data_IF_817147481692
#
_entry.id   IF_817147481692
#
_cell.length_a   1.000
_cell.length_b   1.000
_cell.length_c   1.000
_cell.angle_alpha   90.00
_cell.angle_beta   90.00
_cell.angle_gamma   90.00
#
_symmetry.space_group_name_H-M   'P 1'
#
loop_
_entity.id
_entity.type
_entity.pdbx_description
1 polymer ?
#
# COMPACT_ATOMS: atom_id res chain seq x y z
N UNK A 1 -12.43 13.03 32.05
CA UNK A 1 -12.84 12.08 30.91
C UNK A 1 -11.52 11.97 30.18
N UNK A 2 -10.28 11.09 30.64
CA UNK A 2 -8.76 11.48 29.49
C UNK A 2 -9.39 10.27 28.41
N UNK A 3 -10.05 11.41 27.78
CA UNK A 3 -9.78 10.56 26.26
C UNK A 3 -8.47 10.17 25.53
N UNK A 4 -7.60 11.42 25.57
CA UNK A 4 -6.50 11.53 24.95
C UNK A 4 -5.43 10.74 24.83
N UNK A 5 -5.42 9.99 26.32
CA UNK A 5 -4.49 9.04 25.75
C UNK A 5 -3.75 7.59 25.36
N UNK A 6 -5.20 7.37 25.03
CA UNK A 6 -5.71 5.96 23.85
C UNK A 6 -5.07 6.55 22.61
N UNK A 7 -6.08 7.69 21.95
CA UNK A 7 -5.54 8.09 20.52
C UNK A 7 -4.40 7.89 20.30
N UNK A 8 -3.51 9.07 21.05
CA UNK A 8 -2.02 9.19 21.18
C UNK A 8 -1.35 7.51 21.39
N UNK A 9 -1.23 7.01 21.63
CA UNK A 9 -0.67 5.11 22.35
C UNK A 9 -1.17 4.73 20.85
N UNK A 10 -2.51 5.18 19.89
CA UNK A 10 -2.36 4.33 18.95
C UNK A 10 -1.88 4.62 17.59
N UNK A 11 -1.69 6.04 17.66
CA UNK A 11 -0.69 6.91 17.09
C UNK A 11 0.85 6.69 16.89
N UNK A 12 1.57 6.45 18.31
CA UNK A 12 2.55 5.60 18.43
C UNK A 12 3.08 4.65 18.16
N UNK A 13 1.99 3.48 18.20
CA UNK A 13 2.44 2.31 17.57
C UNK A 13 2.32 2.04 15.96
N UNK A 14 1.76 2.71 15.48
CA UNK A 14 1.48 2.64 14.22
C UNK A 14 2.71 3.50 13.58
N UNK A 15 3.14 4.58 13.93
CA UNK A 15 4.46 5.29 13.64
C UNK A 15 5.61 4.31 14.04
N UNK A 16 5.46 3.87 15.03
CA UNK A 16 6.75 2.53 15.65
C UNK A 16 6.80 1.51 14.35
N UNK A 17 5.48 1.04 14.03
CA UNK A 17 5.42 0.06 13.15
C UNK A 17 6.22 0.33 11.55
N UNK A 18 5.52 1.42 11.16
CA UNK A 18 6.05 2.16 9.90
C UNK A 18 7.93 1.88 9.44
N UNK A 19 8.49 2.45 11.01
CA UNK A 19 9.78 2.83 11.48
C UNK A 19 10.18 1.30 11.66
N UNK A 20 10.20 0.37 12.28
CA UNK A 20 10.88 -1.23 11.87
C UNK A 20 10.63 -1.37 10.23
N UNK A 21 9.37 -0.94 9.61
CA UNK A 21 9.34 -1.54 8.06
C UNK A 21 9.91 -0.80 7.20
N UNK A 22 10.17 0.38 7.35
CA UNK A 22 11.24 1.33 6.42
C UNK A 22 12.61 0.45 6.45
N UNK A 23 12.62 0.22 8.38
CA UNK A 23 14.54 0.07 8.56
C UNK A 23 14.45 -1.17 7.18
N UNK A 24 13.70 -2.07 8.04
CA UNK A 24 13.82 -3.52 7.18
C UNK A 24 13.66 -3.14 5.89
N UNK A 25 13.32 -2.38 4.95
CA UNK A 25 13.22 -2.21 3.68
C UNK A 25 14.73 -1.47 3.22
N UNK A 26 14.92 -0.31 4.19
CA UNK A 26 16.26 0.40 3.63
C UNK A 26 17.47 -0.70 3.93
N UNK A 27 17.56 -1.65 5.07
CA UNK A 27 18.49 -2.78 4.73
C UNK A 27 18.29 -3.15 3.80
N UNK A 28 17.52 -3.83 3.53
CA UNK A 28 17.57 -5.08 2.08
C UNK A 28 17.60 -4.29 1.08
N UNK A 29 17.50 -3.08 0.98
CA UNK A 29 17.92 -2.45 -0.17
C UNK A 29 19.79 -1.72 0.06
N UNK A 30 19.87 -1.40 0.81
CA UNK A 30 21.14 -1.75 1.07
C UNK A 30 22.00 -2.72 0.99
N UNK A 31 21.56 -4.01 1.24
CA UNK A 31 22.45 -5.54 0.83
C UNK A 31 22.07 -5.78 -0.75
N UNK A 32 21.16 -5.76 -1.57
CA UNK A 32 20.91 -5.75 -2.65
C UNK A 32 22.04 -5.04 -3.62
N UNK A 33 21.75 -3.92 -3.63
CA UNK A 33 22.97 -2.76 -4.38
C UNK A 33 24.92 -3.41 -3.70
N UNK A 34 24.89 -3.45 -2.84
CA UNK A 34 26.47 -4.30 -2.75
C UNK A 34 26.44 -5.60 -3.42
N UNK A 35 25.42 -6.42 -3.40
CA UNK A 35 25.76 -7.59 -4.62
C UNK A 35 25.76 -7.64 -6.51
N UNK A 36 25.10 -5.75 -6.92
CA UNK A 36 24.83 -5.69 -7.88
C UNK A 36 26.09 -5.10 -8.77
N UNK A 37 26.70 -4.06 -7.37
CA UNK A 37 27.36 -3.37 -8.23
C UNK A 37 28.85 -3.42 -7.55
N UNK A 38 30.14 -4.58 -8.10
CA UNK A 38 31.65 -4.27 -7.51
C UNK A 38 31.92 -3.15 -7.53
N UNK A 39 31.36 -2.06 -6.69
CA UNK A 39 32.04 -0.44 -6.24
C UNK A 39 31.93 -0.24 -5.20
N UNK A 40 32.28 0.77 -4.45
CA UNK A 40 32.55 1.28 -3.09
C UNK A 40 30.98 0.71 -2.42
N UNK A 41 31.43 0.31 -1.32
CA UNK A 41 30.34 0.33 -0.50
C UNK A 41 29.55 1.24 0.26
N UNK A 42 28.12 1.51 -0.45
CA UNK A 42 27.58 2.62 0.28
C UNK A 42 27.44 2.54 1.58
N UNK A 43 27.84 3.77 2.23
CA UNK A 43 27.71 4.23 3.58
C UNK A 43 26.05 3.83 4.48
N UNK A 44 26.14 2.60 5.50
CA UNK A 44 24.43 2.72 5.75
C UNK A 44 23.57 4.00 6.22
N UNK A 45 22.66 3.76 5.90
CA UNK A 45 21.88 4.77 6.56
C UNK A 45 21.55 5.26 7.40
N UNK A 46 21.98 6.64 7.75
CA UNK A 46 21.59 7.46 9.51
C UNK A 46 20.27 6.95 10.17
N UNK A 47 20.24 6.92 11.62
CA UNK A 47 19.39 6.79 12.29
C UNK A 47 18.19 8.16 11.78
N UNK A 48 18.54 8.98 11.96
CA UNK A 48 18.06 9.97 11.74
C UNK A 48 17.36 10.36 10.10
N UNK A 49 18.09 9.96 9.13
CA UNK A 49 17.04 9.54 8.09
C UNK A 49 16.64 8.56 7.82
N UNK A 50 16.63 7.47 8.79
CA UNK A 50 15.91 6.32 8.40
C UNK A 50 14.46 7.19 9.62
N UNK A 51 14.40 7.39 10.49
CA UNK A 51 13.16 8.01 11.16
C UNK A 51 12.57 9.30 10.31
N UNK A 52 13.24 10.04 9.83
CA UNK A 52 12.97 11.22 8.18
C UNK A 52 12.00 10.39 7.34
N UNK A 53 12.64 9.28 6.70
CA UNK A 53 11.75 8.78 5.78
C UNK A 53 10.07 8.06 6.68
N UNK A 54 10.44 7.50 7.93
CA UNK A 54 9.25 7.35 8.45
C UNK A 54 7.94 7.87 8.58
N UNK A 55 8.62 9.13 9.36
CA UNK A 55 7.58 10.47 8.98
C UNK A 55 7.16 10.78 8.40
N UNK A 56 7.75 10.92 7.40
CA UNK A 56 7.51 10.95 5.47
C UNK A 56 6.36 10.12 4.95
N UNK A 57 6.48 8.56 5.33
CA UNK A 57 5.68 7.37 5.23
C UNK A 57 4.42 7.66 5.95
N UNK A 58 4.62 7.98 7.18
CA UNK A 58 3.71 8.00 7.66
C UNK A 58 2.49 9.68 7.42
N UNK A 59 3.04 10.44 6.90
CA UNK A 59 2.14 11.63 6.37
C UNK A 59 2.26 11.35 5.16
N UNK A 60 2.62 11.13 4.22
CA UNK A 60 2.10 10.63 3.09
C UNK A 60 0.76 9.39 2.92
N UNK A 61 0.59 8.96 4.09
CA UNK A 61 -0.64 7.57 4.50
C UNK A 61 -1.42 8.87 4.51
N UNK A 62 -1.31 9.79 5.29
CA UNK A 62 -2.81 10.54 5.33
C UNK A 62 -3.08 11.24 4.33
N UNK A 63 -2.44 11.72 3.57
CA UNK A 63 -2.73 12.05 2.47
C UNK A 63 -3.78 11.31 1.18
N UNK A 64 -2.92 10.12 1.10
CA UNK A 64 -3.67 9.09 0.16
C UNK A 64 -4.58 8.60 0.81
N UNK A 65 -4.62 8.53 2.00
CA UNK A 65 -6.30 7.76 2.55
C UNK A 65 -7.48 9.01 2.48
N UNK A 66 -7.03 10.46 2.22
CA UNK A 66 -7.56 11.67 1.93
C UNK A 66 -8.39 11.17 0.42
N UNK A 67 -7.27 11.37 -0.20
CA UNK A 67 -7.92 10.91 -1.57
C UNK A 67 -7.80 10.10 -2.02
N UNK A 68 -8.35 8.87 -1.83
CA UNK A 68 -9.25 7.56 -1.88
C UNK A 68 -10.27 7.81 -1.53
N UNK A 69 -10.87 8.21 -0.35
CA UNK A 69 -11.65 8.83 -0.24
C UNK A 69 -12.74 9.21 -0.78
N UNK A 70 -11.93 10.44 -1.33
CA UNK A 70 -12.43 10.98 -2.93
C UNK A 70 -12.89 10.45 -3.82
N UNK A 71 -11.64 9.77 -4.36
CA UNK A 71 -12.20 9.08 -5.05
C UNK A 71 -13.05 8.46 -5.45
N UNK A 72 -13.41 7.34 -4.51
CA UNK A 72 -14.04 6.36 -4.45
C UNK A 72 -15.82 7.07 -4.01
N UNK A 73 -15.98 8.57 -3.43
CA UNK A 73 -16.85 8.99 -3.23
C UNK A 73 -17.46 9.66 -4.46
N UNK A 74 -16.34 10.43 -5.05
CA UNK A 74 -16.80 10.81 -6.40
C UNK A 74 -17.60 9.72 -7.50
N UNK A 75 -16.85 8.44 -7.34
CA UNK A 75 -17.75 7.60 -8.25
C UNK A 75 -19.06 6.89 -7.41
N UNK A 76 -19.49 7.57 -6.05
CA UNK A 76 -20.75 7.53 -5.28
C UNK A 76 -20.28 6.19 -5.24
N UNK A 77 -19.47 5.67 -4.53
CA UNK A 77 -19.21 4.40 -3.63
C UNK A 77 -18.87 4.56 -2.45
N UNK A 78 -19.10 3.43 -1.20
CA UNK A 78 -18.30 3.88 0.12
C UNK A 78 -17.13 3.04 0.63
N UNK A 79 -16.86 1.96 -0.61
CA UNK A 79 -15.77 0.86 -0.80
C UNK A 79 -14.62 1.34 -1.37
N UNK A 80 -13.19 1.67 -0.94
CA UNK A 80 -12.50 1.89 -2.29
C UNK A 80 -12.25 0.77 -3.04
N UNK A 81 -11.44 0.77 -4.76
CA UNK A 81 -10.99 0.05 -5.01
C UNK A 81 -10.53 -0.38 -6.03
N UNK A 82 -9.76 -1.11 -6.96
CA UNK A 82 -8.04 -1.03 -7.46
C UNK A 82 -8.09 0.07 -8.67
N UNK A 83 -9.41 0.68 -9.17
CA UNK A 83 -9.80 1.91 -9.74
C UNK A 83 -9.04 3.14 -9.15
N UNK A 84 -9.42 3.41 -7.81
CA UNK A 84 -8.74 4.20 -6.66
C UNK A 84 -7.46 4.32 -6.69
N UNK A 85 -6.88 3.19 -6.44
CA UNK A 85 -5.71 3.36 -6.37
C UNK A 85 -4.67 3.53 -7.61
N UNK A 86 -5.16 3.10 -8.57
CA UNK A 86 -5.01 3.20 -9.92
C UNK A 86 -4.68 4.63 -10.14
N UNK A 87 -5.91 5.29 -9.83
CA UNK A 87 -6.16 6.55 -10.77
C UNK A 87 -5.36 7.50 -9.44
N UNK A 88 -5.19 7.13 -7.71
CA UNK A 88 -3.68 7.65 -6.92
C UNK A 88 -2.42 7.58 -7.91
N UNK A 89 -1.91 6.93 -8.54
CA UNK A 89 -0.60 7.05 -8.79
C UNK A 89 -0.70 7.68 -10.37
N UNK A 90 -1.81 8.68 -11.06
CA UNK A 90 -1.45 9.28 -12.16
C UNK A 90 -0.93 9.54 -12.51
N UNK A 91 -0.31 10.25 -11.58
CA UNK A 91 1.24 11.24 -12.10
C UNK A 91 2.17 10.62 -12.24
N UNK A 92 2.37 9.56 -12.10
CA UNK A 92 3.24 8.64 -12.46
C UNK A 92 3.71 7.17 -13.02
N UNK A 93 3.06 7.77 -14.33
CA UNK A 93 3.23 6.28 -15.53
C UNK A 93 4.04 5.20 -15.30
N UNK A 94 5.28 5.05 -14.99
CA UNK A 94 5.70 4.02 -14.62
C UNK A 94 4.93 3.09 -13.68
N UNK A 95 4.80 3.67 -12.37
CA UNK A 95 4.33 3.34 -10.88
C UNK A 95 3.19 3.52 -11.63
N UNK A 96 1.86 3.72 -12.40
CA UNK A 96 0.83 3.21 -12.93
C UNK A 96 0.66 2.13 -13.52
N UNK A 97 1.82 1.66 -14.15
CA UNK A 97 1.94 0.29 -15.50
C UNK A 97 2.63 -0.62 -14.35
N UNK A 98 2.87 -0.45 -13.06
CA UNK A 98 3.45 -1.26 -12.96
C UNK A 98 2.38 -1.72 -11.65
N UNK A 99 1.64 -1.08 -11.08
CA UNK A 99 0.42 -1.06 -10.58
C UNK A 99 -0.75 -2.27 -11.52
N UNK A 100 -0.96 -1.63 -12.74
CA UNK A 100 -2.04 -2.13 -13.28
C UNK A 100 -1.57 -3.85 -13.70
N UNK A 101 -0.06 -3.90 -14.11
CA UNK A 101 0.48 -5.20 -14.01
C UNK A 101 0.36 -6.36 -12.79
N UNK A 102 0.47 -5.60 -11.76
CA UNK A 102 0.03 -6.46 -10.18
C UNK A 102 -1.14 -6.81 -10.21
N UNK A 103 -2.08 -6.04 -10.44
CA UNK A 103 -3.88 -5.94 -10.56
C UNK A 103 -3.91 -7.43 -11.67
N UNK A 104 -3.14 -7.12 -12.78
CA UNK A 104 -3.53 -8.28 -13.73
C UNK A 104 -2.88 -9.23 -13.56
N UNK A 105 -1.68 -9.81 -12.52
CA UNK A 105 -1.39 -10.96 -12.54
C UNK A 105 -1.44 -12.16 -10.96
N UNK A 106 -2.31 -10.67 -9.92
CA UNK A 106 -2.79 -11.36 -8.61
C UNK A 106 -4.06 -11.14 -8.23
N UNK A 107 -4.76 -10.96 -8.84
CA UNK A 107 -6.57 -10.11 -8.50
C UNK A 107 -7.16 -10.88 -9.47
N UNK A 108 -7.17 -10.64 -11.02
CA UNK A 108 -7.51 -11.27 -11.90
C UNK A 108 -7.74 -13.13 -12.06
N UNK A 109 -6.49 -13.54 -11.42
CA UNK A 109 -6.74 -14.80 -10.87
C UNK A 109 -7.80 -15.45 -10.09
N UNK A 110 -8.34 -14.67 -9.27
CA UNK A 110 -9.32 -15.15 -8.33
C UNK A 110 -10.80 -14.99 -8.99
N UNK A 111 -11.11 -14.18 -10.12
CA UNK A 111 -12.51 -14.54 -10.51
C UNK A 111 -12.61 -15.53 -10.95
N UNK A 112 -11.78 -16.83 -11.14
CA UNK A 112 -12.44 -18.37 -12.12
C UNK A 112 -13.04 -19.10 -11.58
N UNK A 113 -13.31 -18.86 -10.07
CA UNK A 113 -13.69 -19.80 -9.35
C UNK A 113 -15.26 -19.46 -8.34
N UNK A 114 -15.50 -18.51 -9.19
CA UNK A 114 -17.38 -17.96 -8.84
C UNK A 114 -18.12 -18.32 -9.84
N UNK A 115 -17.94 -18.93 -11.25
CA UNK A 115 -18.53 -19.73 -11.82
C UNK A 115 -19.94 -20.52 -12.43
N UNK A 116 -19.62 -21.46 -11.28
CA UNK A 116 -19.76 -23.23 -11.33
C UNK A 116 -20.59 -23.24 -10.34
N UNK A 117 -22.10 -22.28 -9.38
CA UNK A 117 -22.93 -22.67 -8.48
C UNK A 117 -24.16 -21.78 -9.25
N UNK A 118 -25.08 -22.58 -10.04
CA UNK A 118 -26.43 -22.20 -10.04
C UNK A 118 -26.77 -22.72 -11.53
N UNK A 119 -27.14 -23.45 -11.76
CA UNK A 119 -28.20 -23.37 -13.52
C UNK A 119 -28.73 -24.94 -12.97
N UNK A 120 -30.01 -24.62 -12.83
CA UNK A 120 -31.26 -25.86 -12.91
C UNK A 120 -32.14 -26.07 -11.45
N UNK A 121 -32.82 -24.83 -11.22
CA UNK A 121 -34.60 -25.91 -10.83
C UNK A 121 -35.45 -25.19 -12.27
N UNK A 122 -35.72 -26.30 -13.10
CA UNK A 122 -37.09 -26.24 -13.62
C UNK A 122 -37.95 -27.47 -12.94
N UNK A 123 -39.02 -26.76 -12.58
CA UNK A 123 -40.44 -27.35 -11.84
C UNK A 123 -41.48 -27.52 -12.84
N UNK A 124 -41.73 -28.32 -13.53
CA UNK A 124 -42.73 -28.94 -14.19
C UNK A 124 -44.01 -29.35 -13.73
N UNK A 125 -44.81 -29.02 -13.20
CA UNK A 125 -46.23 -29.62 -13.33
C UNK A 125 -47.35 -28.24 -13.15
#
# INVERSE_FOLDING_TARGET
>A
MNLGGGLESEELRVRQSILYTVGRICDEEAQKQQHEHHARARPAMSKEAMALLADLVYKQSEVMATELQFFSRHANRKIIKTEDVTLLARKHPNLTNLLQKFQRENLNSSSTTSGKKRRNFADSD
#
